data_IF_105336597861
#
_entry.id   IF_105336597861
#
_cell.length_a   1.000
_cell.length_b   1.000
_cell.length_c   1.000
_cell.angle_alpha   90.00
_cell.angle_beta   90.00
_cell.angle_gamma   90.00
#
_symmetry.space_group_name_H-M   'P 1'
#
loop_
_entity.id
_entity.type
_entity.pdbx_description
1 polymer ?
#
# COMPACT_ATOMS: atom_id res chain seq x y z
N UNK A 1 -0.36 -3.90 20.10
CA UNK A 1 -1.85 -3.48 20.35
C UNK A 1 -2.99 -3.90 19.21
N UNK A 2 -3.81 -4.04 19.62
CA UNK A 2 -4.39 -4.45 18.32
C UNK A 2 -4.31 -4.52 16.86
N UNK A 3 -4.15 -2.66 16.50
CA UNK A 3 -3.52 -2.45 15.71
C UNK A 3 -2.27 -2.92 15.37
N UNK A 4 -1.69 -3.09 15.77
CA UNK A 4 -0.14 -3.49 15.47
C UNK A 4 -0.08 -4.96 15.14
N UNK A 5 -0.93 -5.93 15.75
CA UNK A 5 -0.93 -7.30 16.02
C UNK A 5 -2.11 -7.75 13.80
N UNK A 6 -2.76 -6.40 13.37
CA UNK A 6 -3.44 -6.51 12.10
C UNK A 6 -2.14 -6.43 11.32
N UNK A 7 -1.54 -5.72 11.53
CA UNK A 7 -0.19 -4.82 10.34
C UNK A 7 0.73 -6.23 10.90
N UNK A 8 1.32 -6.89 11.74
CA UNK A 8 1.77 -8.23 11.89
C UNK A 8 0.95 -9.12 10.55
N UNK A 9 -0.02 -9.27 11.03
CA UNK A 9 -0.57 -10.51 10.26
C UNK A 9 -0.58 -10.28 8.62
N UNK A 10 -0.94 -9.12 8.72
CA UNK A 10 -0.43 -8.55 6.99
C UNK A 10 0.67 -8.98 5.97
N UNK A 11 1.48 -8.86 6.99
CA UNK A 11 3.19 -8.65 6.89
C UNK A 11 3.36 -10.21 6.84
N UNK A 12 3.13 -10.90 8.17
CA UNK A 12 3.37 -12.76 7.74
C UNK A 12 2.41 -13.01 7.12
N UNK A 13 1.19 -12.89 6.37
CA UNK A 13 0.54 -13.70 5.48
C UNK A 13 1.24 -13.25 4.09
N UNK A 14 2.23 -12.15 3.74
CA UNK A 14 2.59 -11.40 2.65
C UNK A 14 4.13 -12.73 2.55
N UNK A 15 4.41 -13.12 3.59
CA UNK A 15 5.39 -14.44 3.49
C UNK A 15 4.84 -15.49 3.06
N UNK A 16 3.87 -15.92 3.76
CA UNK A 16 3.40 -17.02 3.79
C UNK A 16 2.82 -17.29 2.26
N UNK A 17 2.40 -16.30 1.67
CA UNK A 17 1.11 -16.19 0.41
C UNK A 17 2.78 -15.42 -0.86
N UNK A 18 3.60 -15.20 -0.97
CA UNK A 18 4.60 -14.52 -1.70
C UNK A 18 6.32 -14.92 -1.72
N UNK A 19 6.97 -15.30 -0.85
CA UNK A 19 7.64 -15.57 -0.67
C UNK A 19 8.14 -17.17 -0.42
N UNK A 20 9.10 -17.13 -0.65
CA UNK A 20 9.95 -18.72 -0.46
C UNK A 20 11.04 -18.67 -0.29
N UNK A 21 11.80 -19.18 0.62
CA UNK A 21 13.09 -19.63 0.75
C UNK A 21 13.37 -19.79 2.37
N UNK A 22 14.02 -19.93 2.93
CA UNK A 22 14.72 -19.76 4.87
C UNK A 22 15.47 -18.94 4.76
N UNK A 23 15.25 -17.78 5.45
CA UNK A 23 15.80 -16.73 5.68
C UNK A 23 17.15 -16.78 6.90
N UNK A 24 17.35 -18.33 7.02
CA UNK A 24 18.86 -18.55 7.82
C UNK A 24 19.78 -19.16 6.44
N UNK A 25 19.18 -19.16 5.37
CA UNK A 25 20.31 -19.66 4.15
C UNK A 25 20.48 -18.64 3.35
N UNK A 26 19.49 -17.42 3.17
CA UNK A 26 19.41 -16.35 2.20
C UNK A 26 20.20 -15.36 2.22
N UNK A 27 20.85 -15.00 1.24
CA UNK A 27 21.68 -13.61 1.52
C UNK A 27 20.87 -12.56 2.49
N UNK A 28 21.40 -11.65 3.03
CA UNK A 28 21.10 -10.95 4.13
C UNK A 28 20.01 -9.69 2.72
N UNK A 29 20.60 -9.29 1.83
CA UNK A 29 20.43 -8.42 1.31
C UNK A 29 18.97 -8.73 0.19
N UNK A 30 18.75 -10.01 0.12
CA UNK A 30 17.43 -10.38 -0.18
C UNK A 30 16.34 -10.84 0.96
N UNK A 31 16.61 -11.34 2.06
CA UNK A 31 16.26 -10.79 2.82
C UNK A 31 15.36 -9.66 3.30
N UNK A 32 16.27 -8.64 3.21
CA UNK A 32 15.54 -7.22 3.37
C UNK A 32 14.74 -7.03 2.42
N UNK A 33 15.15 -7.41 0.66
CA UNK A 33 14.08 -7.48 0.08
C UNK A 33 12.62 -7.72 0.34
N UNK A 34 12.81 -8.87 0.72
CA UNK A 34 11.85 -9.74 0.75
C UNK A 34 10.96 -8.73 2.27
N UNK A 35 11.32 -7.94 3.08
CA UNK A 35 10.99 -7.70 4.18
C UNK A 35 10.25 -6.30 3.57
N UNK A 36 11.03 -5.60 2.74
CA UNK A 36 9.90 -4.10 1.77
C UNK A 36 9.37 -4.28 0.73
N UNK A 37 9.42 -5.56 0.37
CA UNK A 37 7.95 -6.64 -0.32
C UNK A 37 6.83 -6.72 0.96
N UNK A 38 7.11 -6.89 1.83
CA UNK A 38 6.29 -7.64 2.74
C UNK A 38 5.51 -6.49 3.57
N UNK A 39 6.61 -5.35 3.55
CA UNK A 39 6.07 -3.43 4.44
C UNK A 39 5.08 -3.14 3.27
N UNK A 40 5.46 -3.54 1.97
CA UNK A 40 4.74 -2.37 0.34
C UNK A 40 3.45 -3.30 0.83
N UNK A 41 3.40 -4.66 0.90
CA UNK A 41 1.82 -5.49 1.17
C UNK A 41 0.95 -5.24 2.14
N UNK A 42 1.32 -5.00 3.59
CA UNK A 42 0.56 -4.94 4.54
C UNK A 42 -0.09 -2.79 4.48
N UNK A 43 0.37 -1.98 3.32
CA UNK A 43 -0.21 -1.40 3.21
C UNK A 43 -1.57 -1.45 2.25
N UNK A 44 -1.00 -2.12 1.14
CA UNK A 44 -2.35 -2.57 0.11
C UNK A 44 -3.37 -3.19 0.36
N UNK A 45 -2.39 -4.36 1.75
CA UNK A 45 -3.74 -5.35 1.85
C UNK A 45 -4.18 -4.82 3.28
N UNK A 46 -3.94 -3.42 4.18
CA UNK A 46 -4.97 -3.21 5.17
C UNK A 46 -5.98 -1.88 4.21
N UNK A 47 -5.61 -1.17 3.44
CA UNK A 47 -6.08 -0.34 3.08
C UNK A 47 -5.88 -0.55 1.45
N UNK A 48 -7.28 -1.58 0.54
CA UNK A 48 -7.11 -1.48 -0.49
C UNK A 48 -7.33 -0.61 -1.43
N UNK A 49 -6.76 -0.57 -2.72
CA UNK A 49 -6.90 0.22 -3.81
C UNK A 49 -7.88 0.46 -4.49
N UNK A 50 -8.69 -0.51 -4.37
CA UNK A 50 -9.97 -0.79 -5.13
C UNK A 50 -11.62 -0.21 -4.13
N UNK A 51 -11.00 -0.28 -2.88
CA UNK A 51 -11.73 0.65 -1.90
C UNK A 51 -11.39 2.25 -1.99
N UNK A 52 -10.12 2.61 -2.01
CA UNK A 52 -9.84 3.79 -2.07
C UNK A 52 -10.36 4.55 -3.44
N UNK A 53 -10.17 4.32 -4.19
CA UNK A 53 -11.34 4.47 -5.69
C UNK A 53 -12.77 4.21 -5.38
N UNK A 54 -13.44 4.58 -4.80
CA UNK A 54 -14.57 4.09 -4.15
C UNK A 54 -15.29 5.17 -3.20
N UNK A 55 -14.72 5.73 -2.63
CA UNK A 55 -14.60 6.65 -1.44
C UNK A 55 -14.30 8.24 -1.96
N UNK A 56 -15.28 8.98 -1.22
CA UNK A 56 -14.84 10.43 -1.12
C UNK A 56 -13.72 11.25 -0.44
N UNK A 57 -13.06 11.11 -1.27
CA UNK A 57 -11.46 11.65 -0.14
C UNK A 57 -11.63 13.08 -0.21
N UNK A 58 -11.32 13.75 1.11
CA UNK A 58 -11.40 15.20 0.90
C UNK A 58 -10.27 15.53 0.42
N UNK A 59 -10.41 16.90 -0.37
CA UNK A 59 -9.35 17.80 -0.81
C UNK A 59 -8.45 18.01 0.34
N UNK A 60 -8.99 18.25 1.90
CA UNK A 60 -8.04 18.42 2.56
C UNK A 60 -7.37 17.01 3.48
N UNK A 61 -5.60 17.33 3.09
CA UNK A 61 -5.34 16.02 3.79
C UNK A 61 -5.48 15.57 4.76
N UNK A 62 -5.90 16.55 5.74
CA UNK A 62 -5.98 15.43 7.07
C UNK A 62 -7.12 14.93 7.64
N UNK A 63 -8.13 15.96 6.71
CA UNK A 63 -9.56 15.27 6.67
C UNK A 63 -9.48 14.16 5.83
N UNK A 64 -8.87 13.72 4.91
CA UNK A 64 -8.79 12.70 4.13
C UNK A 64 -8.28 11.63 4.79
N UNK A 65 -6.59 11.89 5.56
CA UNK A 65 -6.23 10.97 6.45
C UNK A 65 -6.89 10.47 8.12
N UNK A 66 -7.54 11.09 8.52
CA UNK A 66 -8.64 10.89 9.45
C UNK A 66 -10.01 9.87 8.87
N UNK A 67 -10.49 9.83 7.82
CA UNK A 67 -11.72 9.46 7.45
C UNK A 67 -11.15 7.85 6.88
N UNK A 68 -9.72 8.23 5.88
CA UNK A 68 -9.33 6.50 5.86
C UNK A 68 -8.65 6.23 6.95
N UNK A 69 -7.97 6.51 8.15
CA UNK A 69 -7.56 5.67 9.47
C UNK A 69 -9.05 5.28 10.14
N UNK A 70 -9.87 6.41 10.09
CA UNK A 70 -11.32 5.61 10.89
C UNK A 70 -12.19 4.16 10.06
N UNK A 71 -11.82 4.80 8.97
CA UNK A 71 -12.44 3.58 7.41
C UNK A 71 -12.01 2.23 8.10
N UNK A 72 -10.61 2.25 7.92
CA UNK A 72 -9.96 1.11 7.93
C UNK A 72 -9.12 0.69 8.97
N UNK A 73 -9.76 1.39 10.21
CA UNK A 73 -9.37 0.56 11.52
C UNK A 73 -7.56 0.73 11.83
N UNK A 74 -6.67 1.50 11.25
CA UNK A 74 -5.60 1.69 10.98
C UNK A 74 -5.16 3.25 11.85
N UNK A 75 -3.92 3.02 12.49
CA UNK A 75 -3.55 4.47 12.40
C UNK A 75 -3.30 5.84 12.08
N UNK A 76 -3.39 6.94 11.92
CA UNK A 76 -3.77 8.30 11.17
C UNK A 76 -2.18 8.32 10.43
N UNK A 77 -1.20 7.76 11.01
CA UNK A 77 0.48 7.75 10.18
C UNK A 77 0.45 6.75 8.83
N UNK A 78 -0.40 5.37 9.63
CA UNK A 78 -0.43 4.49 8.03
C UNK A 78 -0.84 4.93 7.17
N UNK A 79 -2.50 5.53 7.55
CA UNK A 79 -3.36 6.26 6.54
C UNK A 79 -2.59 7.04 5.72
N UNK A 80 -2.02 7.99 5.96
CA UNK A 80 -1.11 8.86 5.79
C UNK A 80 -0.03 8.36 4.59
N UNK A 81 1.06 7.88 5.11
CA UNK A 81 1.68 6.90 4.24
C UNK A 81 1.42 6.26 3.07
N UNK A 82 -0.24 5.31 3.16
CA UNK A 82 -0.59 4.57 2.09
C UNK A 82 -1.36 5.49 1.24
N UNK A 83 -2.29 6.67 1.28
CA UNK A 83 -2.46 7.82 0.78
C UNK A 83 -1.14 8.58 0.06
N UNK A 84 -0.27 8.60 0.47
CA UNK A 84 0.94 9.20 -0.25
C UNK A 84 1.44 8.28 -1.85
N UNK A 85 1.33 6.64 -1.15
CA UNK A 85 1.77 5.85 -2.36
C UNK A 85 0.50 5.79 -3.24
N UNK A 86 -0.84 6.27 -2.70
CA UNK A 86 -2.26 5.97 -4.01
C UNK A 86 -1.97 7.68 -4.61
N UNK A 87 -1.99 7.91 -3.66
CA UNK A 87 -1.54 10.00 -5.06
C UNK A 87 -0.26 9.80 -5.70
N UNK A 88 0.65 9.12 -5.69
CA UNK A 88 2.20 9.03 -6.49
C UNK A 88 1.72 8.17 -7.55
N UNK A 89 0.73 7.25 -7.44
CA UNK A 89 0.76 6.19 -8.70
C UNK A 89 -0.31 6.75 -9.31
N UNK A 90 -1.27 7.91 -8.79
CA UNK A 90 -2.33 8.60 -9.49
C UNK A 90 -1.75 9.36 -10.45
N UNK A 91 -1.18 10.26 -9.73
CA UNK A 91 -0.30 11.37 -10.74
C UNK A 91 0.88 10.61 -11.88
N UNK A 92 1.50 9.90 -11.30
CA UNK A 92 2.32 8.98 -12.58
C UNK A 92 1.11 8.90 -13.39
N UNK A 93 -0.07 7.88 -13.47
CA UNK A 93 -1.03 7.50 -14.49
C UNK A 93 -1.33 8.23 -15.50
N UNK A 94 -1.53 9.83 -14.43
CA UNK A 94 -2.62 10.83 -14.94
C UNK A 94 -1.16 11.70 -16.12
N UNK A 95 0.13 11.55 -15.72
CA UNK A 95 0.82 12.15 -16.26
C UNK A 95 1.44 11.66 -17.44
N UNK A 96 1.45 9.84 -17.36
CA UNK A 96 2.02 9.22 -18.27
C UNK A 96 0.82 9.42 -19.76
N UNK A 97 -0.35 9.12 -19.36
CA UNK A 97 -1.53 9.92 -20.08
C UNK A 97 -1.34 10.78 -20.92
N UNK A 98 -1.22 12.28 -20.66
CA UNK A 98 -0.79 13.10 -20.86
C UNK A 98 0.34 13.88 -21.58
N UNK A 99 1.26 12.79 -21.45
CA UNK A 99 2.60 12.94 -22.13
C UNK A 99 3.02 11.15 -23.21
N UNK A 100 2.11 10.37 -22.98
CA UNK A 100 2.31 9.14 -24.03
C UNK A 100 1.11 9.55 -25.04
N UNK A 101 -0.05 10.30 -24.65
CA UNK A 101 -0.62 10.25 -25.60
C UNK A 101 -1.56 9.16 -26.28
N UNK A 102 -2.41 8.38 -24.87
CA UNK A 102 -3.32 7.55 -25.34
C UNK A 102 -3.17 6.24 -26.49
N UNK A 103 -1.71 5.81 -26.30
CA UNK A 103 -1.60 4.35 -26.73
C UNK A 103 -1.21 3.14 -26.19
N UNK A 104 -1.56 3.54 -24.61
CA UNK A 104 -1.66 2.29 -23.77
C UNK A 104 -3.02 2.43 -23.23
N UNK A 105 -4.19 2.24 -22.40
CA UNK A 105 -4.82 2.01 -21.10
C UNK A 105 -4.25 0.24 -20.84
N UNK A 106 -3.00 1.01 -19.85
CA UNK A 106 -2.77 -0.71 -19.05
C UNK A 106 -4.37 -0.77 -18.26
N UNK A 107 -4.33 -2.03 -18.52
CA UNK A 107 -5.52 -3.00 -17.59
C UNK A 107 -4.75 -3.17 -16.05
N UNK A 108 -5.08 -2.22 -15.29
CA UNK A 108 -4.59 -2.51 -13.85
C UNK A 108 -5.52 -1.71 -13.11
#
# INVERSE_FOLDING_TARGET
SRTEQWYDFAHEFCHIYRHEGDKKTMPATWTDYLEWQSNYFTYHFCIPTFMLRNINLSYIQSHAIENVAWLFKVSPSFAKKRLNLYYRKLTQHLFNQSVTGNLCTPLL
#
